data_IF_996777060486
#
_entry.id   IF_996777060486
#
_cell.length_a   1.000
_cell.length_b   1.000
_cell.length_c   1.000
_cell.angle_alpha   90.00
_cell.angle_beta   90.00
_cell.angle_gamma   90.00
#
_symmetry.space_group_name_H-M   'P 1'
#
loop_
_entity.id
_entity.type
_entity.pdbx_description
1 polymer ?
#
# COMPACT_ATOMS: atom_id res chain seq x y z
N UNK A 1 5.17 -29.90 -61.64
CA UNK A 1 6.13 -29.27 -60.73
C UNK A 1 5.23 -28.51 -59.81
N UNK A 2 4.97 -27.55 -60.42
CA UNK A 2 3.62 -26.89 -59.32
C UNK A 2 3.16 -26.90 -58.67
N UNK A 3 2.20 -27.72 -58.48
CA UNK A 3 1.04 -28.50 -57.58
C UNK A 3 1.98 -29.44 -56.04
N UNK A 4 3.15 -29.30 -55.96
CA UNK A 4 4.19 -30.10 -55.26
C UNK A 4 4.42 -28.57 -53.93
N UNK A 5 5.06 -27.73 -54.79
CA UNK A 5 5.17 -26.36 -53.79
C UNK A 5 4.35 -26.09 -53.39
N UNK A 6 2.82 -25.77 -54.10
CA UNK A 6 1.59 -25.37 -53.73
C UNK A 6 1.24 -26.01 -52.69
N UNK A 7 1.13 -27.73 -52.36
CA UNK A 7 0.34 -28.06 -51.26
C UNK A 7 1.54 -28.29 -50.35
N UNK A 8 3.20 -28.13 -50.03
CA UNK A 8 4.22 -28.08 -49.71
C UNK A 8 4.01 -26.57 -48.80
N UNK A 9 3.85 -25.31 -49.35
CA UNK A 9 4.01 -24.12 -49.04
C UNK A 9 2.40 -24.19 -48.04
N UNK A 10 1.33 -24.92 -48.72
CA UNK A 10 -0.13 -24.96 -48.18
C UNK A 10 -0.02 -25.58 -46.31
N UNK A 11 0.74 -26.32 -46.55
CA UNK A 11 1.16 -27.51 -45.42
C UNK A 11 1.84 -26.21 -44.26
N UNK A 12 2.90 -26.25 -45.04
CA UNK A 12 3.88 -25.26 -44.19
C UNK A 12 3.36 -24.38 -43.65
N UNK A 13 2.35 -23.53 -44.29
CA UNK A 13 1.87 -22.30 -43.73
C UNK A 13 0.55 -22.55 -43.06
N UNK A 14 0.02 -23.77 -43.16
CA UNK A 14 -1.10 -24.12 -42.09
C UNK A 14 -0.36 -24.70 -40.49
N UNK A 15 0.47 -25.42 -40.74
CA UNK A 15 1.31 -25.64 -39.50
C UNK A 15 2.39 -24.58 -38.95
N UNK A 16 2.71 -23.39 -39.67
CA UNK A 16 3.13 -22.35 -39.26
C UNK A 16 1.78 -21.42 -38.52
N UNK A 17 0.86 -21.53 -38.86
CA UNK A 17 -0.02 -20.40 -38.08
C UNK A 17 -0.71 -21.31 -37.13
N UNK A 18 -0.67 -22.75 -37.03
CA UNK A 18 -0.97 -23.64 -35.63
C UNK A 18 0.09 -23.10 -34.55
N UNK A 19 1.47 -23.34 -35.21
CA UNK A 19 2.30 -22.76 -34.09
C UNK A 19 2.12 -21.75 -33.59
N UNK A 20 2.04 -20.69 -34.34
CA UNK A 20 1.86 -18.94 -33.93
C UNK A 20 0.18 -19.09 -33.21
N UNK A 21 -0.53 -19.38 -33.43
CA UNK A 21 -2.16 -19.52 -32.61
C UNK A 21 -1.39 -20.33 -31.36
N UNK A 22 -1.25 -21.66 -31.47
CA UNK A 22 -0.58 -22.65 -29.59
C UNK A 22 0.25 -21.72 -29.19
N UNK A 23 1.30 -20.89 -29.86
CA UNK A 23 2.05 -19.99 -28.77
C UNK A 23 1.47 -18.70 -28.21
N UNK A 24 0.86 -18.84 -29.29
CA UNK A 24 -0.10 -16.86 -28.56
C UNK A 24 -1.57 -17.15 -27.54
N UNK A 25 -1.75 -18.44 -27.58
CA UNK A 25 -2.52 -19.69 -26.84
C UNK A 25 -1.55 -19.27 -25.03
N UNK A 26 -0.69 -19.95 -25.32
CA UNK A 26 0.16 -20.67 -24.68
C UNK A 26 0.87 -19.29 -23.90
N UNK A 27 1.51 -18.48 -24.63
CA UNK A 27 2.12 -17.20 -24.21
C UNK A 27 1.45 -16.13 -23.17
N UNK A 28 -0.02 -16.13 -23.77
CA UNK A 28 -1.47 -14.65 -23.69
C UNK A 28 -0.46 -13.28 -23.79
N UNK A 29 0.58 -12.78 -24.37
CA UNK A 29 1.33 -11.68 -24.11
C UNK A 29 0.29 -10.43 -23.85
N UNK A 30 -0.99 -10.37 -24.45
CA UNK A 30 -1.97 -9.35 -23.85
C UNK A 30 -1.99 -9.39 -22.11
N UNK A 31 -2.30 -10.53 -21.96
CA UNK A 31 -2.93 -10.99 -20.63
C UNK A 31 -0.93 -10.70 -19.51
N UNK A 32 0.02 -10.92 -19.47
CA UNK A 32 1.21 -10.65 -19.48
C UNK A 32 1.70 -9.18 -19.02
N UNK A 33 1.30 -8.34 -20.55
CA UNK A 33 1.36 -6.66 -20.39
C UNK A 33 0.15 -6.40 -19.23
N UNK A 34 -0.75 -6.41 -19.53
CA UNK A 34 -1.68 -6.33 -18.22
C UNK A 34 -1.40 -6.40 -16.87
N UNK A 35 -0.93 -7.63 -16.76
CA UNK A 35 -0.46 -7.89 -15.25
C UNK A 35 0.61 -7.21 -14.68
N UNK A 36 1.57 -6.95 -15.53
CA UNK A 36 2.97 -5.97 -14.85
C UNK A 36 2.31 -5.04 -15.20
N UNK A 37 1.49 -4.43 -15.47
CA UNK A 37 0.66 -3.03 -15.42
C UNK A 37 -0.25 -3.08 -14.09
N UNK A 38 -0.87 -4.17 -13.98
CA UNK A 38 -1.40 -3.96 -12.64
C UNK A 38 -0.60 -3.62 -11.60
N UNK A 39 0.50 -4.90 -11.50
CA UNK A 39 1.31 -4.99 -10.28
C UNK A 39 2.01 -3.81 -10.05
N UNK A 40 2.57 -3.14 -11.63
CA UNK A 40 3.44 -1.70 -11.05
C UNK A 40 2.42 -0.88 -10.24
N UNK A 41 1.11 -0.40 -10.72
CA UNK A 41 0.36 0.63 -10.72
C UNK A 41 0.22 -0.23 -9.03
N UNK A 42 -0.48 -1.28 -8.36
CA UNK A 42 -0.28 -2.05 -7.56
C UNK A 42 1.02 -2.16 -6.21
N UNK A 43 2.03 -2.07 -7.08
CA UNK A 43 3.31 -1.23 -5.61
C UNK A 43 3.24 0.13 -5.53
N UNK A 44 2.88 0.67 -6.24
CA UNK A 44 3.22 2.30 -6.41
C UNK A 44 2.02 2.89 -5.02
N UNK A 45 0.52 1.80 -5.36
CA UNK A 45 -0.23 2.54 -4.39
C UNK A 45 -0.09 1.52 -3.19
N UNK A 46 0.46 0.60 -3.23
CA UNK A 46 0.97 0.13 -1.80
C UNK A 46 2.11 0.77 -0.77
N UNK A 47 3.11 1.37 -1.69
CA UNK A 47 4.04 2.41 -1.41
C UNK A 47 3.23 3.65 -0.92
N UNK A 48 2.76 4.36 -1.39
CA UNK A 48 1.68 5.10 -0.69
C UNK A 48 1.14 5.22 -0.23
N UNK A 49 0.45 4.22 0.27
CA UNK A 49 -0.23 4.22 1.42
C UNK A 49 0.53 3.47 2.93
N UNK A 50 1.45 2.84 2.16
CA UNK A 50 2.74 3.02 3.29
C UNK A 50 2.92 4.40 4.22
N UNK A 51 3.44 5.37 2.71
CA UNK A 51 4.22 6.58 3.11
C UNK A 51 3.06 7.14 4.23
N UNK A 52 1.80 7.02 3.42
CA UNK A 52 0.94 8.22 4.35
C UNK A 52 0.73 7.50 5.42
N UNK A 53 0.70 6.06 5.76
CA UNK A 53 0.54 5.25 7.34
C UNK A 53 2.30 5.82 7.80
N UNK A 54 2.69 5.95 7.59
CA UNK A 54 4.10 6.60 8.29
C UNK A 54 3.82 7.83 8.50
N UNK A 55 3.54 8.77 7.50
CA UNK A 55 3.25 10.03 8.79
C UNK A 55 2.30 10.09 9.59
N UNK A 56 1.28 9.33 9.19
CA UNK A 56 -0.04 9.36 10.26
C UNK A 56 0.77 8.38 11.72
N UNK A 57 1.51 8.05 11.36
CA UNK A 57 2.12 6.94 12.42
C UNK A 57 3.71 7.85 13.30
N UNK A 58 3.91 8.96 12.81
CA UNK A 58 4.15 9.86 13.17
C UNK A 58 3.39 10.99 13.96
N UNK A 59 2.60 11.44 13.36
CA UNK A 59 1.71 12.15 14.13
C UNK A 59 0.97 11.61 15.42
N UNK A 60 0.76 9.98 15.15
CA UNK A 60 0.06 9.74 16.49
C UNK A 60 1.18 9.66 17.53
N UNK A 61 2.52 9.45 17.49
CA UNK A 61 3.02 9.40 18.05
C UNK A 61 3.46 10.43 19.10
N UNK A 62 3.33 11.79 17.92
CA UNK A 62 3.50 13.10 18.77
C UNK A 62 2.06 13.48 19.60
N UNK A 63 1.15 13.10 19.23
CA UNK A 63 -0.15 13.81 19.91
C UNK A 63 -0.12 12.57 21.24
N UNK A 64 0.11 10.96 20.87
CA UNK A 64 -0.04 10.44 22.40
C UNK A 64 1.01 10.80 23.29
N UNK A 65 2.26 11.98 23.22
CA UNK A 65 2.97 12.22 24.29
C UNK A 65 1.92 13.40 25.03
N UNK A 66 1.23 13.85 24.65
CA UNK A 66 -0.04 14.88 25.68
C UNK A 66 -1.00 14.15 24.89
N UNK A 67 -1.82 12.92 25.78
CA UNK A 67 -2.78 12.43 24.86
C UNK A 67 -4.30 13.47 25.77
N UNK A 68 -4.54 14.59 26.40
CA UNK A 68 -5.12 15.45 26.67
C UNK A 68 -5.33 16.72 25.53
N UNK A 69 -3.87 16.84 24.73
CA UNK A 69 -4.74 17.37 23.25
C UNK A 69 -5.87 16.83 22.36
N UNK A 70 -5.31 17.34 21.55
CA UNK A 70 -6.46 17.24 19.90
C UNK A 70 -6.21 15.63 19.11
N UNK A 71 -6.45 14.50 20.17
CA UNK A 71 -6.05 13.15 19.64
C UNK A 71 -7.79 12.73 18.87
N UNK A 72 -8.69 14.06 19.15
CA UNK A 72 -10.02 13.20 18.44
C UNK A 72 -9.75 13.57 16.52
N UNK A 73 -9.10 14.46 16.36
CA UNK A 73 -8.45 15.04 15.11
C UNK A 73 -7.90 14.03 14.28
N UNK A 74 -7.17 12.75 14.82
CA UNK A 74 -6.41 12.20 14.19
C UNK A 74 -7.06 11.16 13.14
N UNK A 75 -6.73 11.22 11.99
CA UNK A 75 -7.37 10.29 10.50
C UNK A 75 -6.77 9.07 11.20
N UNK A 76 -7.87 7.96 10.82
CA UNK A 76 -7.26 6.61 11.01
C UNK A 76 -6.54 6.18 10.29
N UNK A 77 -5.18 5.25 10.22
CA UNK A 77 -4.76 4.52 9.30
C UNK A 77 -5.08 3.88 8.14
N UNK A 78 -4.32 3.75 7.57
CA UNK A 78 -5.24 3.19 5.92
C UNK A 78 -5.15 1.84 6.01
N UNK A 79 -5.71 1.31 5.38
CA UNK A 79 -5.66 -0.12 5.12
C UNK A 79 -5.19 -0.34 3.97
N UNK A 80 -4.00 -1.19 3.62
CA UNK A 80 -3.42 -1.94 2.58
C UNK A 80 -3.77 -2.75 1.71
N UNK A 81 -5.21 -3.67 1.98
CA UNK A 81 -5.39 -4.89 1.89
C UNK A 81 -6.18 -4.97 0.20
N UNK A 82 -6.54 -4.35 -0.31
CA UNK A 82 -7.17 -3.51 -1.43
C UNK A 82 -5.87 -3.75 -2.66
N UNK A 83 -4.39 -2.84 -2.46
CA UNK A 83 -2.82 -3.65 -3.29
C UNK A 83 -2.84 -4.42 -2.77
N UNK A 84 -2.87 -5.10 -1.62
CA UNK A 84 -2.16 -6.30 -0.72
C UNK A 84 -3.02 -7.31 -2.20
N UNK A 85 -4.49 -7.38 -2.30
CA UNK A 85 -5.27 -8.42 -3.42
C UNK A 85 -4.30 -8.29 -4.80
N UNK A 86 -4.49 -6.76 -5.15
CA UNK A 86 -4.17 -6.85 -6.61
C UNK A 86 -2.43 -7.29 -6.92
N UNK A 87 -1.70 -7.25 -5.84
CA UNK A 87 -0.49 -7.89 -5.96
C UNK A 87 -0.63 -9.45 -6.01
N UNK A 88 -1.37 -10.02 -5.03
CA UNK A 88 -1.37 -11.35 -5.05
C UNK A 88 -2.00 -11.97 -6.12
N UNK A 89 -3.02 -11.13 -7.27
CA UNK A 89 -3.94 -11.48 -8.26
C UNK A 89 -2.60 -11.62 -9.52
N UNK A 90 -1.56 -10.69 -9.70
CA UNK A 90 -0.28 -10.79 -10.30
C UNK A 90 0.24 -11.58 -10.08
N UNK A 91 0.38 -12.79 -9.24
CA UNK A 91 1.52 -13.74 -8.83
C UNK A 91 2.82 -12.79 -8.34
N UNK A 92 2.61 -11.56 -7.68
CA UNK A 92 4.01 -10.00 -7.41
C UNK A 92 4.25 -11.34 -5.80
N UNK A 93 3.52 -11.57 -5.24
CA UNK A 93 3.54 -11.92 -3.65
C UNK A 93 4.82 -13.48 -4.11
N UNK A 94 4.46 -14.43 -4.92
CA UNK A 94 5.00 -15.34 -5.42
C UNK A 94 6.60 -15.57 -5.65
N UNK A 95 6.54 -14.12 -6.55
CA UNK A 95 8.18 -13.80 -6.84
C UNK A 95 8.64 -12.67 -6.02
N UNK A 96 8.59 -12.66 -4.68
CA UNK A 96 9.06 -11.79 -3.66
C UNK A 96 10.01 -13.09 -3.05
N UNK A 97 11.55 -12.76 -3.19
CA UNK A 97 12.43 -13.54 -3.19
C UNK A 97 13.31 -13.01 -1.61
N UNK A 98 12.71 -11.70 -1.16
CA UNK A 98 13.07 -11.52 -0.14
C UNK A 98 12.21 -12.20 1.34
N UNK A 99 12.65 -13.37 2.08
CA UNK A 99 11.72 -13.86 3.42
C UNK A 99 11.49 -12.26 4.58
N UNK A 100 12.48 -11.58 4.13
CA UNK A 100 12.26 -10.43 5.15
C UNK A 100 11.25 -9.31 4.68
N UNK A 101 11.57 -8.71 3.42
CA UNK A 101 10.42 -8.70 3.12
C UNK A 101 8.63 -8.84 2.85
N UNK A 102 8.84 -10.02 2.88
CA UNK A 102 7.46 -10.82 2.71
C UNK A 102 7.06 -10.58 4.27
N UNK A 103 7.66 -11.15 5.44
CA UNK A 103 7.39 -11.18 6.76
C UNK A 103 6.95 -9.89 7.25
N UNK A 104 7.31 -8.85 6.95
CA UNK A 104 6.81 -7.56 7.36
C UNK A 104 6.03 -6.97 6.63
N UNK A 105 5.24 -7.32 5.30
CA UNK A 105 4.69 -6.99 4.21
C UNK A 105 3.26 -7.51 4.90
N UNK A 106 3.61 -9.23 5.13
CA UNK A 106 2.30 -9.39 5.89
C UNK A 106 1.96 -8.98 7.70
N UNK A 107 2.94 -8.46 8.23
CA UNK A 107 2.76 -7.85 9.41
C UNK A 107 2.38 -6.76 9.38
N UNK A 108 1.84 -5.89 8.28
CA UNK A 108 2.03 -4.86 8.25
C UNK A 108 0.60 -4.51 8.79
N UNK A 109 -0.48 -4.97 8.29
CA UNK A 109 -1.86 -5.17 8.04
C UNK A 109 -2.26 -5.22 9.74
N UNK A 110 -1.83 -6.51 10.42
CA UNK A 110 -2.19 -6.33 11.59
C UNK A 110 -1.21 -5.60 12.51
N UNK A 111 -0.58 -4.88 12.13
CA UNK A 111 0.33 -4.24 13.09
C UNK A 111 -0.76 -2.59 12.97
N UNK A 112 -1.38 -2.28 11.72
CA UNK A 112 -2.36 -1.44 11.33
C UNK A 112 -3.53 -0.99 12.53
N UNK A 113 -4.14 -2.95 11.95
CA UNK A 113 -5.34 -3.05 12.82
C UNK A 113 -5.07 -2.42 14.68
N UNK A 114 -4.31 -3.07 14.83
CA UNK A 114 -3.65 -2.94 15.98
C UNK A 114 -3.78 -1.54 16.59
N UNK A 115 -2.81 -0.81 15.84
CA UNK A 115 -2.68 0.77 15.97
C UNK A 115 -4.00 1.50 16.07
N UNK A 116 -4.79 1.43 15.17
CA UNK A 116 -5.70 1.74 14.94
C UNK A 116 -6.93 1.96 16.07
N UNK A 117 -6.57 0.46 16.56
CA UNK A 117 -7.98 -0.04 17.23
C UNK A 117 -7.17 0.43 18.84
N UNK A 118 -5.81 0.23 19.25
CA UNK A 118 -5.71 1.26 20.36
C UNK A 118 -5.58 2.90 20.41
N UNK A 119 -5.57 3.84 19.00
CA UNK A 119 -5.93 5.03 19.20
C UNK A 119 -7.06 5.01 19.45
N UNK A 120 -8.24 4.34 18.66
CA UNK A 120 -9.41 4.56 18.76
C UNK A 120 -9.85 4.57 20.61
N UNK A 121 -9.57 3.75 21.31
CA UNK A 121 -10.00 3.55 22.55
C UNK A 121 -9.03 5.36 23.26
N UNK A 122 -8.34 5.24 22.89
CA UNK A 122 -7.68 7.08 23.67
C UNK A 122 -8.47 7.95 22.94
N UNK A 123 -9.06 8.01 22.04
CA UNK A 123 -9.84 8.57 21.39
C UNK A 123 -11.53 8.49 22.35
N UNK A 124 -11.84 7.54 22.42
CA UNK A 124 -13.49 7.33 23.16
C UNK A 124 -12.89 7.59 24.79
N UNK A 125 -11.51 7.44 25.41
CA UNK A 125 -10.99 7.80 26.62
C UNK A 125 -11.31 9.36 27.01
N UNK A 126 -11.04 9.93 25.77
CA UNK A 126 -10.52 11.40 25.99
C UNK A 126 -12.07 12.24 25.69
N UNK A 127 -12.93 12.05 24.61
CA UNK A 127 -14.10 12.54 24.75
C UNK A 127 -14.97 11.90 26.00
N UNK A 128 -14.96 11.08 26.33
CA UNK A 128 -16.10 10.52 27.93
C UNK A 128 -15.19 11.04 29.43
N UNK A 129 -14.26 12.17 29.07
CA UNK A 129 -13.20 12.48 30.20
C UNK A 129 -12.79 11.61 31.70
N UNK A 130 -12.84 10.51 30.77
CA UNK A 130 -12.16 9.56 31.57
C UNK A 130 -11.11 9.23 32.02
N UNK A 131 -10.18 10.36 33.24
CA UNK A 131 -9.07 10.82 33.24
C UNK A 131 -8.37 9.45 33.87
N UNK A 132 -8.86 8.56 34.78
CA UNK A 132 -8.19 7.09 35.72
C UNK A 132 -7.24 6.44 34.68
N UNK A 133 -7.48 6.03 33.13
CA UNK A 133 -6.37 5.30 32.36
C UNK A 133 -5.96 6.10 31.55
N UNK A 134 -6.38 7.20 30.78
CA UNK A 134 -6.04 7.78 29.49
C UNK A 134 -3.99 7.27 29.22
N UNK A 135 -3.58 7.50 29.87
CA UNK A 135 -2.19 7.64 29.89
C UNK A 135 -1.96 6.40 29.89
N UNK A 136 -1.94 5.55 30.65
CA UNK A 136 -1.71 3.81 30.53
C UNK A 136 -2.37 3.63 29.10
N UNK A 137 -3.16 3.78 28.50
CA UNK A 137 -4.12 3.29 27.73
C UNK A 137 -3.09 4.09 25.70
N UNK A 138 -2.86 5.16 26.51
CA UNK A 138 -2.03 6.08 25.18
C UNK A 138 -0.59 5.93 25.45
N UNK A 139 -0.27 5.07 26.33
CA UNK A 139 1.54 4.67 26.29
C UNK A 139 1.17 3.41 25.51
N UNK A 140 0.16 2.47 25.52
CA UNK A 140 0.04 1.07 25.02
C UNK A 140 0.05 1.51 23.53
N UNK A 141 -1.08 2.70 23.04
CA UNK A 141 -1.32 3.14 21.87
C UNK A 141 0.15 3.48 21.06
N UNK A 142 0.88 4.43 21.95
CA UNK A 142 1.98 4.58 21.08
C UNK A 142 3.04 3.50 21.10
N UNK A 143 3.31 2.35 22.07
CA UNK A 143 4.28 1.67 21.25
C UNK A 143 3.77 0.75 20.19
N UNK A 144 2.40 0.47 20.07
CA UNK A 144 1.85 0.33 19.03
C UNK A 144 1.94 0.55 17.54
N UNK A 145 2.17 1.84 17.95
CA UNK A 145 2.33 3.29 16.75
C UNK A 145 4.15 3.11 16.59
N UNK A 146 4.72 3.25 17.15
CA UNK A 146 5.92 2.94 17.16
C UNK A 146 6.86 1.66 16.04
N UNK A 147 6.01 0.60 16.95
CA UNK A 147 5.96 -0.67 15.91
C UNK A 147 5.99 -0.45 14.71
N UNK A 148 4.12 -0.31 14.96
CA UNK A 148 4.28 0.29 13.44
C UNK A 148 5.28 0.89 12.56
N UNK A 149 5.42 2.53 13.05
CA UNK A 149 6.41 2.67 12.26
C UNK A 149 7.66 2.38 11.82
N UNK A 150 8.48 1.38 13.00
CA UNK A 150 9.50 0.74 12.73
C UNK A 150 9.33 -0.48 11.43
N UNK A 151 8.13 -1.22 11.50
CA UNK A 151 7.51 -1.79 10.17
C UNK A 151 7.78 -0.84 9.16
N UNK A 152 7.45 0.13 9.02
CA UNK A 152 6.80 0.67 7.87
C UNK A 152 7.86 1.45 7.19
N UNK A 153 9.05 2.26 7.88
CA UNK A 153 10.24 2.39 7.50
C UNK A 153 11.33 1.61 6.93
N UNK A 154 11.26 0.30 7.53
CA UNK A 154 11.92 -1.03 7.04
C UNK A 154 11.68 -1.30 5.62
N UNK A 155 10.13 -1.24 5.61
CA UNK A 155 9.59 -2.07 4.19
C UNK A 155 9.73 -0.93 3.36
N UNK A 156 9.39 0.38 3.70
CA UNK A 156 9.71 1.51 2.39
C UNK A 156 11.23 1.54 2.14
N UNK A 157 12.09 1.45 2.75
CA UNK A 157 13.69 1.12 2.64
C UNK A 157 14.07 0.49 1.59
N UNK A 158 13.21 -0.75 1.80
CA UNK A 158 13.45 -2.10 1.47
C UNK A 158 12.69 -2.08 -0.28
N UNK A 159 11.16 -1.33 -0.82
CA UNK A 159 10.65 -0.79 -1.62
C UNK A 159 11.63 -0.21 -2.51
N UNK A 160 12.19 1.21 -2.08
CA UNK A 160 12.92 2.08 -3.07
C UNK A 160 14.07 1.32 -3.42
N UNK A 161 14.66 -0.13 -2.78
CA UNK A 161 15.73 -1.06 -3.72
C UNK A 161 14.92 -1.92 -4.59
N UNK A 162 13.76 -1.65 -4.65
CA UNK A 162 12.86 -2.47 -5.59
C UNK A 162 12.52 -0.74 -6.51
N UNK A 163 12.85 -1.15 -8.28
CA UNK A 163 12.55 -0.12 -9.46
C UNK A 163 10.98 0.12 -9.30
N UNK A 164 10.19 0.83 -8.58
CA UNK A 164 8.93 0.70 -8.93
C UNK A 164 8.29 2.02 -9.67
N UNK A 165 7.67 2.34 -10.45
CA UNK A 165 7.26 3.68 -10.84
C UNK A 165 6.43 4.34 -9.71
N UNK A 166 7.14 5.46 -9.52
CA UNK A 166 6.61 6.88 -9.11
C UNK A 166 5.28 7.30 -9.17
N UNK A 167 4.28 6.81 -8.15
CA UNK A 167 2.88 7.83 -8.89
C UNK A 167 2.88 8.66 -7.90
N UNK A 168 3.08 9.87 -8.63
CA UNK A 168 2.74 11.00 -8.12
C UNK A 168 1.59 11.25 -7.01
N UNK A 169 2.05 11.43 -5.53
CA UNK A 169 0.94 11.80 -4.79
C UNK A 169 -0.07 12.73 -5.33
N UNK A 170 -0.04 13.74 -6.13
CA UNK A 170 -0.83 14.96 -6.55
C UNK A 170 -2.03 14.23 -7.52
N UNK A 171 -1.91 13.17 -7.72
CA UNK A 171 -3.17 12.72 -8.40
C UNK A 171 -3.92 12.14 -8.08
N UNK A 172 -3.75 11.53 -6.73
CA UNK A 172 -5.00 10.27 -6.11
C UNK A 172 -5.10 10.74 -5.19
N UNK A 173 -4.21 11.34 -4.02
CA UNK A 173 -4.57 12.11 -2.34
C UNK A 173 -4.58 13.44 -2.27
N UNK A 174 -5.76 14.15 -3.04
CA UNK A 174 -5.27 15.86 -2.92
C UNK A 174 -6.10 16.51 -1.84
N UNK A 175 -6.60 15.48 -0.88
CA UNK A 175 -7.69 15.77 0.04
C UNK A 175 -7.43 15.62 1.49
N UNK A 176 -6.39 14.29 1.77
CA UNK A 176 -5.34 14.03 3.14
C UNK A 176 -4.29 14.36 3.91
N UNK A 177 -4.64 15.76 2.85
CA UNK A 177 -3.10 16.69 3.89
C UNK A 177 -4.05 17.59 5.27
N UNK A 178 -4.05 16.92 6.51
CA UNK A 178 -4.13 17.96 7.48
C UNK A 178 -3.56 19.28 7.07
N UNK A 179 -4.56 20.38 7.58
CA UNK A 179 -4.30 22.03 7.35
C UNK A 179 -3.22 21.95 8.07
N UNK A 180 -1.66 21.69 7.52
CA UNK A 180 -0.30 21.91 8.21
C UNK A 180 -0.95 23.45 8.85
N UNK A 181 -0.87 23.42 9.81
CA UNK A 181 -0.99 25.24 10.55
C UNK A 181 -2.27 25.39 10.90
N UNK A 182 -3.34 25.92 12.37
CA UNK A 182 -4.26 26.56 12.78
C UNK A 182 -3.51 27.91 12.27
N UNK A 183 -2.46 28.81 11.96
CA UNK A 183 -2.26 29.56 11.70
C UNK A 183 -3.13 30.43 10.53
N UNK A 184 -3.81 30.09 10.03
CA UNK A 184 -5.36 30.40 8.62
C UNK A 184 -6.77 30.70 8.90
N UNK A 185 -6.79 30.13 10.60
CA UNK A 185 -8.16 31.04 10.56
C UNK A 185 -8.79 31.85 11.50
N UNK A 186 -7.22 32.84 11.46
CA UNK A 186 -7.16 34.09 12.72
C UNK A 186 -7.24 35.19 11.46
N UNK A 187 -6.60 35.06 10.46
CA UNK A 187 -6.40 35.74 9.07
C UNK A 187 -8.07 35.81 8.44
N UNK A 188 -8.73 35.02 8.59
CA UNK A 188 -10.08 35.45 7.85
C UNK A 188 -11.32 36.15 8.90
N UNK A 189 -10.72 35.91 9.97
CA UNK A 189 -11.88 36.41 11.72
C UNK A 189 -11.75 38.01 11.78
N UNK A 190 -10.66 38.95 10.66
CA UNK A 190 -10.53 40.00 11.24
C UNK A 190 -11.54 41.20 10.02
#
# INVERSE_FOLDING_TARGET
MSDFWVNFLANLAADALLAIAVYLIVTQPGEKKKAIRIREQSLGLLKAEMQINETRAKSYIEALDNPRSDIAFLFPLRYTRGAWNALKETGFLASIDDPVLSYYLFRMNESTLVANKNLRKVQLAYLESTDENIELIAKAAKRDSEHLLSILTQILAMLDSVKIPEIAESDIFKYDRLPTSIEKMEEDAG
#
